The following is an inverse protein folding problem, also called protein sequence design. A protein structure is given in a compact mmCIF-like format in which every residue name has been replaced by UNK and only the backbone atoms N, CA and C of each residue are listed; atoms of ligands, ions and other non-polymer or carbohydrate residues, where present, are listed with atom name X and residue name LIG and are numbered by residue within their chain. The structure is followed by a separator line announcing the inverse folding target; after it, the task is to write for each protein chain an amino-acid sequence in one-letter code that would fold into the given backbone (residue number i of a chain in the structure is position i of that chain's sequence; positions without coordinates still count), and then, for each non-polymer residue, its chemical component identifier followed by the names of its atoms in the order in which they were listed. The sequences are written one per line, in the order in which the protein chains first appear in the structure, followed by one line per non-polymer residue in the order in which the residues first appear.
data_IF_110513290819
#
_entry.id   IF_110513290819
#
_cell.length_a   1.000
_cell.length_b   1.000
_cell.length_c   1.000
_cell.angle_alpha   90.00
_cell.angle_beta   90.00
_cell.angle_gamma   90.00
#
_symmetry.space_group_name_H-M   'P 1'
#
loop_
_entity.id
_entity.type
_entity.pdbx_description
1 polymer ?
#
# COMPACT_ATOMS: atom_id res chain seq x y z
N UNK A 1 3.30 16.03 19.22
CA UNK A 1 3.22 14.22 19.80
C UNK A 1 2.15 13.64 18.52
N UNK A 2 2.96 13.24 17.74
CA UNK A 2 2.71 12.82 16.31
C UNK A 2 1.84 11.76 16.83
N UNK A 3 0.74 11.13 17.43
CA UNK A 3 0.33 9.91 17.83
C UNK A 3 0.36 9.12 16.74
N UNK A 4 1.52 8.15 16.41
CA UNK A 4 1.03 6.97 15.31
C UNK A 4 0.24 6.17 15.29
N UNK A 5 -0.78 6.21 14.70
CA UNK A 5 -2.22 5.56 14.42
C UNK A 5 -1.56 4.18 13.93
N UNK A 6 -2.42 3.30 15.36
CA UNK A 6 -1.78 1.70 15.03
C UNK A 6 -3.37 1.34 14.10
N UNK A 7 -3.29 0.35 13.44
CA UNK A 7 -4.10 0.03 12.36
C UNK A 7 -4.34 -1.60 12.61
N UNK A 8 -5.44 -2.28 13.04
CA UNK A 8 -6.03 -3.48 13.44
C UNK A 8 -5.50 -4.31 12.01
N UNK A 9 -5.74 -5.57 12.05
CA UNK A 9 -5.59 -6.41 10.23
C UNK A 9 -6.81 -6.12 9.62
N UNK A 10 -7.96 -6.15 10.35
CA UNK A 10 -8.95 -6.22 10.16
C UNK A 10 -9.55 -4.69 9.61
N UNK A 11 -8.70 -3.75 9.99
CA UNK A 11 -9.45 -2.32 9.48
C UNK A 11 -8.00 -2.29 7.86
N UNK A 12 -6.97 -2.63 8.07
CA UNK A 12 -5.42 -2.57 7.28
C UNK A 12 -6.55 -3.67 6.00
N UNK A 13 -7.29 -4.95 5.89
CA UNK A 13 -7.69 -5.30 5.19
C UNK A 13 -9.04 -4.50 4.07
N UNK A 14 -9.80 -3.49 5.33
CA UNK A 14 -10.63 -2.85 4.76
C UNK A 14 -9.99 -1.77 3.82
N UNK A 15 -8.82 -1.14 4.07
CA UNK A 15 -8.57 -0.09 3.66
C UNK A 15 -7.87 -0.62 2.34
N UNK A 16 -7.12 -1.61 2.32
CA UNK A 16 -6.95 -2.25 0.73
C UNK A 16 -7.31 -2.67 0.24
N UNK A 17 -8.62 -3.45 0.55
CA UNK A 17 -9.50 -4.14 0.05
C UNK A 17 -9.40 -5.31 -0.41
N UNK A 18 -8.09 -5.95 0.13
CA UNK A 18 -7.42 -7.12 -0.20
C UNK A 18 -8.07 -8.12 1.05
N UNK A 19 -7.51 -9.37 0.53
CA UNK A 19 -7.71 -11.05 1.35
C UNK A 19 -6.57 -10.90 2.34
N UNK A 20 -6.69 -11.47 3.59
CA UNK A 20 -6.02 -11.34 4.74
C UNK A 20 -4.61 -12.54 4.22
N UNK A 21 -5.04 -13.46 2.96
CA UNK A 21 -3.63 -14.18 1.97
C UNK A 21 -2.76 -13.25 1.05
N UNK A 22 -3.37 -12.23 0.65
CA UNK A 22 -2.99 -11.83 -0.27
C UNK A 22 -2.10 -10.95 0.80
N UNK A 23 -2.38 -10.20 1.96
CA UNK A 23 -2.01 -9.24 3.02
C UNK A 23 -0.69 -10.00 3.19
N UNK A 24 -0.47 -11.08 3.18
CA UNK A 24 0.67 -11.99 4.21
C UNK A 24 1.59 -12.20 2.84
N UNK A 25 1.22 -12.32 1.74
CA UNK A 25 2.04 -12.28 0.20
C UNK A 25 2.72 -11.04 -0.05
N UNK A 26 1.92 -9.83 0.41
CA UNK A 26 2.79 -8.77 0.39
C UNK A 26 4.21 -8.31 0.92
N UNK A 27 3.43 -8.81 2.39
CA UNK A 27 3.99 -8.67 3.77
C UNK A 27 5.44 -9.40 3.30
N UNK A 28 5.40 -10.51 3.05
CA UNK A 28 6.05 -11.88 2.14
C UNK A 28 7.33 -11.30 1.43
N UNK A 29 6.88 -10.61 0.47
CA UNK A 29 7.59 -10.09 -0.55
C UNK A 29 7.98 -8.85 -0.41
N UNK A 30 7.94 -8.33 0.93
CA UNK A 30 8.60 -6.55 1.63
C UNK A 30 7.87 -5.58 0.84
N UNK A 31 6.87 -5.67 -0.02
CA UNK A 31 6.49 -4.25 -0.63
C UNK A 31 5.51 -3.19 1.07
N UNK A 32 5.29 -4.25 2.00
CA UNK A 32 4.70 -3.35 3.13
C UNK A 32 5.23 -4.07 4.21
N UNK A 33 5.95 -2.90 5.35
CA UNK A 33 6.28 -3.21 6.65
C UNK A 33 5.44 -4.45 7.44
N UNK A 34 6.33 -4.82 7.89
CA UNK A 34 5.65 -6.04 8.88
C UNK A 34 5.19 -5.43 10.09
N UNK A 35 3.43 -6.00 10.88
CA UNK A 35 3.45 -5.54 11.37
C UNK A 35 3.93 -5.44 12.87
N UNK A 36 4.41 -4.52 13.57
CA UNK A 36 4.31 -4.10 14.90
C UNK A 36 3.67 -5.31 15.94
N UNK A 37 4.05 -6.31 16.74
CA UNK A 37 3.95 -7.20 17.91
C UNK A 37 4.18 -6.03 19.25
N UNK A 38 2.95 -6.08 19.50
CA UNK A 38 2.60 -5.49 21.04
C UNK A 38 2.88 -6.59 21.98
N UNK A 39 3.26 -5.62 23.28
CA UNK A 39 3.46 -7.13 24.34
C UNK A 39 2.40 -8.01 25.21
N UNK A 40 1.28 -7.90 24.21
CA UNK A 40 -0.24 -8.52 24.28
C UNK A 40 -0.35 -9.44 23.45
N UNK A 41 0.62 -9.59 22.59
CA UNK A 41 0.42 -10.50 21.20
C UNK A 41 -0.11 -10.05 19.81
N UNK A 42 -0.69 -9.09 20.02
CA UNK A 42 -1.30 -8.01 19.43
C UNK A 42 -0.64 -7.50 18.40
N UNK A 43 -0.69 -7.73 17.17
CA UNK A 43 0.09 -7.47 15.73
C UNK A 43 -0.86 -6.15 15.22
N UNK A 44 0.12 -4.97 15.13
CA UNK A 44 -0.86 -3.38 14.64
C UNK A 44 0.08 -3.12 13.51
N UNK A 45 -0.41 -2.48 12.90
CA UNK A 45 0.17 -1.76 11.42
C UNK A 45 0.07 -0.93 11.82
N UNK A 46 1.22 0.41 11.34
CA UNK A 46 1.68 1.81 11.46
C UNK A 46 1.10 2.00 10.31
N UNK A 47 0.24 3.03 10.09
CA UNK A 47 -0.95 4.23 9.00
C UNK A 47 -0.11 4.16 8.27
N UNK A 48 1.03 4.96 8.67
CA UNK A 48 1.76 5.43 7.55
C UNK A 48 2.43 4.27 6.72
N UNK A 49 3.16 2.95 7.18
CA UNK A 49 3.46 2.30 6.03
C UNK A 49 2.48 1.91 5.22
N UNK A 50 0.89 1.84 5.82
CA UNK A 50 -0.13 1.34 4.69
C UNK A 50 -0.17 2.43 3.50
N UNK A 51 -0.41 3.94 3.94
CA UNK A 51 -0.31 4.72 3.32
C UNK A 51 0.74 4.53 2.33
N UNK A 52 1.85 4.58 2.61
CA UNK A 52 3.46 4.70 1.85
C UNK A 52 3.00 3.68 0.81
N UNK A 53 2.27 2.58 0.94
CA UNK A 53 1.94 1.14 0.28
C UNK A 53 0.77 1.84 -0.80
N UNK A 54 -0.09 2.33 -0.23
CA UNK A 54 -1.46 2.63 -1.35
C UNK A 54 -0.98 3.88 -2.31
N UNK A 55 0.24 4.91 -1.64
CA UNK A 55 0.95 5.80 -2.14
C UNK A 55 1.95 4.74 -3.94
N UNK A 56 2.88 4.31 -2.91
CA UNK A 56 3.50 3.46 -4.26
C UNK A 56 2.43 2.60 -5.32
N UNK A 57 1.63 2.26 -4.96
CA UNK A 57 0.82 1.25 -6.02
C UNK A 57 0.04 2.50 -6.83
N UNK A 58 -0.55 3.29 -6.80
CA UNK A 58 -0.63 4.86 -7.21
C UNK A 58 -0.06 5.48 -8.04
N UNK A 59 1.08 5.35 -7.39
CA UNK A 59 2.87 6.03 -8.23
C UNK A 59 2.79 5.48 -9.48
N UNK A 60 2.81 4.13 -9.37
CA UNK A 60 3.51 2.74 -10.18
C UNK A 60 1.98 3.38 -11.38
N UNK A 61 0.88 2.97 -10.79
CA UNK A 61 -0.60 3.35 -11.91
C UNK A 61 -0.19 4.72 -12.88
N UNK A 62 0.17 5.69 -11.86
CA UNK A 62 0.19 7.06 -13.04
C UNK A 62 1.76 6.98 -14.12
N UNK A 63 2.12 6.60 -13.94
CA UNK A 63 3.73 6.07 -14.65
C UNK A 63 3.53 4.99 -15.57
N UNK A 64 2.59 4.16 -15.73
CA UNK A 64 1.88 3.38 -16.91
C UNK A 64 0.63 4.21 -17.60
N UNK A 65 0.16 4.76 -17.16
CA UNK A 65 -0.58 6.05 -17.65
C UNK A 65 -0.63 7.27 -18.53
N UNK A 66 0.71 7.06 -17.33
CA UNK A 66 1.43 8.83 -18.84
C UNK A 66 1.98 8.40 -19.87
N UNK A 67 2.36 7.49 -20.46
CA UNK A 67 3.29 7.13 -21.80
C UNK A 67 2.08 7.12 -22.92
N UNK A 68 0.95 7.25 -22.90
CA UNK A 68 0.07 6.99 -23.95
C UNK A 68 -0.18 7.94 -24.86
N UNK A 69 0.31 9.25 -24.56
CA UNK A 69 0.14 10.51 -25.34
C UNK A 69 1.23 11.14 -26.23
N UNK A 70 2.04 10.44 -26.46
CA UNK A 70 3.13 11.26 -27.96
C UNK A 70 3.20 10.50 -29.09
N UNK A 71 2.33 10.01 -30.27
CA UNK A 71 2.60 9.66 -31.64
C UNK A 71 1.73 9.94 -32.16
N UNK A 72 0.59 11.05 -32.38
CA UNK A 72 0.10 10.77 -33.64
C UNK A 72 -1.01 12.57 -33.85
N UNK A 73 0.15 13.42 -34.77
CA UNK A 73 0.05 14.38 -35.41
C UNK A 73 1.70 15.41 -36.07
N UNK A 74 1.62 14.76 -37.09
CA UNK A 74 2.43 15.97 -38.41
C UNK A 74 2.64 14.66 -39.61
N UNK A 75 2.01 14.47 -40.70
CA UNK A 75 1.71 15.76 -41.47
C UNK A 75 0.91 15.11 -42.50
N UNK A 76 0.79 16.19 -43.46
CA UNK A 76 -0.35 16.46 -44.80
C UNK A 76 0.87 16.63 -45.55
#
# INVERSE_FOLDING_TARGET
MTGETLLKRAEVLKCLGISAKTLRAIIRSGDLAAPVTLPGGGRRYLQSSVDAFLKGLLEQHVLESGLAEADQADGN
#
